data_IF_713479458649
#
_entry.id   IF_713479458649
#
_cell.length_a   1.000
_cell.length_b   1.000
_cell.length_c   1.000
_cell.angle_alpha   90.00
_cell.angle_beta   90.00
_cell.angle_gamma   90.00
#
_symmetry.space_group_name_H-M   'P 1'
#
loop_
_entity.id
_entity.type
_entity.pdbx_description
1 polymer ?
#
# COMPACT_ATOMS: atom_id res chain seq x y z
N UNK A 1 21.04 1.86 42.29
CA UNK A 1 21.13 0.71 43.35
C UNK A 1 20.42 -0.04 44.41
N UNK A 2 19.99 0.91 45.05
CA UNK A 2 19.43 0.78 46.46
C UNK A 2 18.25 -0.43 46.31
N UNK A 3 17.60 0.59 45.72
CA UNK A 3 15.78 -0.18 45.14
C UNK A 3 16.49 -1.44 44.00
N UNK A 4 16.88 -1.67 43.79
CA UNK A 4 17.53 -3.10 42.43
C UNK A 4 18.04 -4.58 43.47
N UNK A 5 16.98 -4.72 44.63
CA UNK A 5 17.52 -5.88 45.21
C UNK A 5 16.59 -6.78 45.65
N UNK A 6 17.17 -7.97 45.35
CA UNK A 6 16.07 -9.23 45.75
C UNK A 6 14.93 -8.99 47.14
N UNK A 7 15.36 -7.94 48.17
CA UNK A 7 14.45 -7.96 49.31
C UNK A 7 12.97 -7.41 48.61
N UNK A 8 13.50 -7.00 47.34
CA UNK A 8 11.83 -6.18 46.97
C UNK A 8 11.37 -5.06 48.44
N UNK A 9 11.92 -4.29 48.71
CA UNK A 9 11.67 -3.39 49.28
C UNK A 9 10.40 -2.47 48.80
N UNK A 10 9.65 -2.04 49.90
CA UNK A 10 8.45 -1.36 48.94
C UNK A 10 8.86 0.29 48.65
N UNK A 11 8.12 0.87 47.82
CA UNK A 11 8.21 2.21 47.66
C UNK A 11 8.36 2.72 48.67
N UNK A 12 7.29 2.58 49.66
CA UNK A 12 7.31 3.36 50.84
C UNK A 12 8.92 3.51 52.46
N UNK A 13 8.95 2.29 51.92
CA UNK A 13 10.25 1.64 52.99
C UNK A 13 11.30 2.56 51.99
N UNK A 14 11.63 2.16 50.85
CA UNK A 14 12.55 2.95 50.43
C UNK A 14 12.79 4.40 50.07
N UNK A 15 11.63 5.06 50.11
CA UNK A 15 11.51 6.35 50.07
C UNK A 15 12.22 7.02 51.79
N UNK A 16 11.73 6.25 52.89
CA UNK A 16 11.95 6.47 53.83
C UNK A 16 13.57 6.43 53.99
N UNK A 17 14.26 5.22 53.68
CA UNK A 17 15.43 5.28 53.25
C UNK A 17 16.19 7.06 52.59
N UNK A 18 15.60 7.17 51.27
CA UNK A 18 16.11 8.13 50.75
C UNK A 18 15.82 9.41 51.20
N UNK A 19 14.97 9.74 52.22
CA UNK A 19 15.35 10.82 52.81
C UNK A 19 16.14 11.17 54.35
N UNK A 20 16.07 9.69 55.03
CA UNK A 20 17.51 9.16 55.65
C UNK A 20 18.67 9.76 54.91
N UNK A 21 18.96 9.63 54.02
CA UNK A 21 20.36 9.36 53.66
C UNK A 21 20.27 10.74 53.20
N UNK A 22 19.58 11.87 52.32
CA UNK A 22 19.56 13.00 52.06
C UNK A 22 19.39 13.78 53.19
N UNK A 23 18.89 13.59 54.33
CA UNK A 23 19.17 14.40 55.75
C UNK A 23 20.62 14.03 55.93
N UNK A 24 21.09 13.11 56.18
CA UNK A 24 22.74 13.02 56.67
C UNK A 24 23.47 13.57 55.98
N UNK A 25 22.94 13.72 54.67
CA UNK A 25 24.34 14.71 53.85
C UNK A 25 23.62 16.13 53.62
N UNK A 26 23.05 16.67 54.15
CA UNK A 26 22.05 17.95 54.14
C UNK A 26 21.57 18.47 52.83
N UNK A 27 21.09 17.12 52.17
CA UNK A 27 20.23 17.63 50.94
C UNK A 27 18.87 17.74 51.25
N UNK A 28 18.45 18.44 49.81
CA UNK A 28 16.73 18.60 49.59
C UNK A 28 16.18 16.87 49.47
N UNK A 29 15.24 16.42 50.34
CA UNK A 29 14.69 15.47 50.24
C UNK A 29 13.28 15.44 49.05
N UNK A 30 13.64 14.52 48.38
CA UNK A 30 12.47 14.44 47.28
C UNK A 30 11.27 14.34 47.90
N UNK A 31 10.24 14.60 47.09
CA UNK A 31 8.62 14.15 47.22
C UNK A 31 8.58 12.61 46.64
N UNK A 32 7.55 11.93 47.04
CA UNK A 32 7.40 9.99 47.16
C UNK A 32 7.62 10.10 45.89
N UNK A 33 6.15 11.18 45.17
CA UNK A 33 6.11 10.63 43.82
C UNK A 33 7.46 10.75 42.57
N UNK A 34 7.89 11.71 43.18
CA UNK A 34 9.50 12.10 42.34
C UNK A 34 10.24 10.66 42.50
N UNK A 35 10.32 10.54 43.29
CA UNK A 35 11.23 8.76 43.42
C UNK A 35 10.67 8.15 42.85
N UNK A 36 9.15 7.58 43.19
CA UNK A 36 8.14 6.85 41.94
C UNK A 36 8.21 6.71 40.68
N UNK A 37 8.35 8.07 39.65
CA UNK A 37 8.67 8.56 38.74
C UNK A 37 9.95 8.02 38.21
N UNK A 38 10.75 8.31 39.11
CA UNK A 38 12.07 8.10 38.56
C UNK A 38 12.36 6.53 38.99
N UNK A 39 11.72 5.41 39.00
CA UNK A 39 11.70 3.97 39.96
C UNK A 39 10.73 3.72 38.25
N UNK A 40 9.93 4.13 38.02
CA UNK A 40 8.98 4.18 36.57
C UNK A 40 9.88 4.06 35.61
N UNK A 41 10.95 4.97 35.13
CA UNK A 41 11.70 5.53 34.22
C UNK A 41 12.63 4.45 34.33
N UNK A 42 13.16 3.50 35.37
CA UNK A 42 13.87 2.38 34.78
C UNK A 42 13.52 1.00 34.30
N UNK A 43 14.46 0.74 33.56
CA UNK A 43 14.15 -0.96 32.62
C UNK A 43 13.39 -1.71 33.57
N UNK A 44 12.44 -1.47 32.80
CA UNK A 44 11.95 -2.93 33.44
C UNK A 44 12.01 -4.61 33.70
N UNK A 45 13.33 -4.34 32.41
CA UNK A 45 14.05 -5.55 32.41
C UNK A 45 15.12 -6.00 33.66
N UNK A 46 15.72 -5.04 33.88
CA UNK A 46 16.62 -5.00 34.99
C UNK A 46 16.38 -4.83 36.23
N UNK A 47 14.76 -4.06 36.44
CA UNK A 47 14.06 -4.17 37.70
C UNK A 47 13.73 -5.42 37.52
N UNK A 48 13.16 -6.26 37.11
CA UNK A 48 13.09 -7.76 37.17
C UNK A 48 13.97 -9.03 37.23
N UNK A 49 14.89 -8.52 36.97
CA UNK A 49 16.26 -9.51 36.87
C UNK A 49 17.04 -9.43 38.37
N UNK A 50 17.11 -7.50 38.71
CA UNK A 50 17.87 -7.64 40.18
C UNK A 50 16.88 -7.87 41.14
N UNK A 51 15.16 -8.00 40.76
CA UNK A 51 14.71 -7.71 42.38
C UNK A 51 13.88 -9.23 42.01
N UNK A 52 13.74 -9.96 40.91
CA UNK A 52 12.94 -11.48 40.99
C UNK A 52 13.81 -12.52 40.50
N UNK A 53 14.97 -12.20 40.02
CA UNK A 53 16.22 -13.26 39.35
C UNK A 53 15.45 -13.51 37.69
N UNK A 54 16.72 -14.27 37.34
CA UNK A 54 16.82 -14.57 35.89
C UNK A 54 15.66 -15.16 35.03
N UNK A 55 15.12 -16.31 36.08
CA UNK A 55 13.90 -17.20 35.11
C UNK A 55 12.32 -16.25 35.65
N UNK A 56 12.43 -15.44 36.52
CA UNK A 56 10.84 -14.52 36.42
C UNK A 56 10.98 -12.93 34.92
N UNK A 57 12.67 -12.90 34.75
CA UNK A 57 13.12 -11.91 33.66
C UNK A 57 12.67 -12.84 32.56
N UNK A 58 12.48 -13.94 32.46
CA UNK A 58 12.10 -14.79 31.17
C UNK A 58 10.94 -14.52 30.33
N UNK A 59 9.79 -13.97 31.63
CA UNK A 59 8.55 -14.00 31.09
C UNK A 59 8.57 -12.32 30.00
N UNK A 60 9.53 -11.50 30.49
CA UNK A 60 10.04 -10.41 29.97
C UNK A 60 10.74 -10.51 28.58
N UNK A 61 11.32 -11.77 28.39
CA UNK A 61 12.23 -11.81 27.50
C UNK A 61 11.01 -11.56 26.22
N UNK A 62 10.76 -11.16 25.34
CA UNK A 62 10.26 -11.30 24.11
C UNK A 62 11.32 -12.49 23.55
N UNK A 63 10.50 -13.47 22.75
CA UNK A 63 10.95 -15.15 22.42
C UNK A 63 11.82 -14.61 21.46
N UNK A 64 12.47 -13.80 21.14
CA UNK A 64 13.37 -13.78 20.28
C UNK A 64 15.02 -12.93 20.46
N UNK A 65 16.56 -13.81 19.83
CA UNK A 65 17.10 -12.78 20.05
C UNK A 65 17.09 -11.35 20.02
N UNK A 66 18.16 -10.57 20.21
CA UNK A 66 18.75 -9.29 19.72
C UNK A 66 18.65 -9.24 18.26
N UNK A 67 18.37 -9.40 17.35
CA UNK A 67 18.52 -8.80 15.99
C UNK A 67 19.80 -8.41 16.00
N UNK A 68 20.56 -8.94 14.82
CA UNK A 68 22.47 -8.14 14.88
C UNK A 68 21.87 -6.70 14.87
N UNK A 69 22.63 -5.65 15.04
CA UNK A 69 22.21 -4.29 14.76
C UNK A 69 22.52 -4.19 13.81
N UNK A 70 21.54 -2.99 13.03
CA UNK A 70 21.85 -2.26 11.83
C UNK A 70 22.53 -1.34 12.22
N UNK A 71 24.01 -1.42 11.12
CA UNK A 71 24.78 -0.39 11.32
C UNK A 71 25.01 0.57 10.26
N UNK A 72 24.44 0.43 8.96
CA UNK A 72 24.70 1.77 8.13
C UNK A 72 22.89 1.42 7.27
N UNK A 73 23.20 2.73 6.74
CA UNK A 73 21.73 2.53 5.55
C UNK A 73 21.65 1.95 4.75
N UNK A 74 20.65 1.12 4.26
CA UNK A 74 20.20 0.25 3.09
C UNK A 74 21.27 -0.96 3.31
N UNK A 75 21.50 -1.13 4.70
CA UNK A 75 21.94 -2.23 5.13
C UNK A 75 20.96 -3.46 5.10
N UNK A 76 19.55 -2.89 5.87
CA UNK A 76 18.45 -3.75 5.58
C UNK A 76 17.53 -3.18 5.75
N UNK A 77 16.12 -3.19 4.47
CA UNK A 77 15.29 -2.80 4.59
C UNK A 77 13.87 -3.71 4.56
N UNK A 78 13.09 -3.42 5.88
CA UNK A 78 11.86 -4.13 5.67
C UNK A 78 10.70 -3.54 4.97
N UNK A 79 10.07 -4.95 4.04
CA UNK A 79 9.02 -4.36 3.53
C UNK A 79 7.73 -5.11 3.60
N UNK A 80 6.69 -4.37 3.80
CA UNK A 80 5.61 -4.80 4.24
C UNK A 80 4.04 -4.07 3.96
N UNK A 81 2.98 -5.19 3.58
CA UNK A 81 2.26 -5.02 2.67
C UNK A 81 0.75 -4.55 3.80
N UNK A 82 -0.05 -3.40 3.24
CA UNK A 82 -1.49 -3.36 3.97
C UNK A 82 -2.24 -2.90 3.39
N UNK A 83 -3.84 -3.16 3.60
CA UNK A 83 -5.02 -2.79 2.69
C UNK A 83 -5.05 -1.19 3.56
N UNK A 84 -5.10 -0.34 2.60
CA UNK A 84 -5.40 1.02 3.22
C UNK A 84 -7.04 0.76 3.67
N UNK A 85 -7.10 1.50 5.11
CA UNK A 85 -8.40 1.47 5.88
C UNK A 85 -9.08 3.07 4.96
N UNK A 86 -9.25 3.29 3.54
CA UNK A 86 -10.11 4.35 2.77
C UNK A 86 -10.41 3.80 1.58
N UNK A 87 -11.52 3.91 1.27
CA UNK A 87 -11.94 3.40 -0.11
C UNK A 87 -11.80 4.76 -0.89
N UNK A 88 -10.96 4.65 -2.01
CA UNK A 88 -10.74 5.48 -3.58
C UNK A 88 -11.96 6.25 -4.29
N UNK A 89 -11.89 6.79 -4.91
CA UNK A 89 -12.80 6.74 -6.04
C UNK A 89 -12.17 6.95 -7.33
N UNK A 90 -12.97 6.85 -8.26
CA UNK A 90 -12.19 7.09 -9.92
C UNK A 90 -12.02 8.40 -10.20
N UNK A 91 -11.53 8.46 -11.00
CA UNK A 91 -10.76 10.37 -11.72
C UNK A 91 -11.72 10.97 -12.40
N UNK A 92 -12.72 10.27 -12.55
CA UNK A 92 -13.74 10.36 -13.85
C UNK A 92 -15.52 10.69 -13.06
N UNK A 93 -15.41 10.39 -12.49
CA UNK A 93 -17.24 10.03 -12.00
C UNK A 93 -16.99 10.37 -10.60
N UNK A 94 -15.90 10.11 -9.77
CA UNK A 94 -15.36 10.43 -8.29
C UNK A 94 -16.38 8.71 -7.72
N UNK A 95 -16.56 7.95 -8.72
CA UNK A 95 -17.38 6.89 -7.34
C UNK A 95 -16.42 6.06 -6.69
N UNK A 96 -16.86 5.13 -5.61
CA UNK A 96 -15.65 4.02 -4.84
C UNK A 96 -15.75 2.94 -5.90
N UNK A 97 -14.34 2.79 -5.94
CA UNK A 97 -13.68 1.92 -6.75
C UNK A 97 -12.99 0.49 -5.74
N UNK A 98 -13.03 0.95 -4.62
CA UNK A 98 -12.31 0.16 -3.51
C UNK A 98 -11.54 0.65 -2.54
N UNK A 99 -10.92 0.01 -1.98
CA UNK A 99 -9.72 -0.13 -0.91
C UNK A 99 -8.39 -0.34 -1.69
N UNK A 100 -7.45 0.30 -1.63
CA UNK A 100 -6.29 0.29 -2.51
C UNK A 100 -4.58 -0.21 -1.21
N UNK A 101 -4.53 -1.05 -1.70
CA UNK A 101 -3.24 -1.72 -0.99
C UNK A 101 -1.66 -0.99 -1.21
N UNK A 102 -1.36 -0.57 0.68
CA UNK A 102 -0.61 0.29 0.35
C UNK A 102 1.35 -0.66 0.56
N UNK A 103 2.06 -0.89 -0.31
CA UNK A 103 3.36 -1.12 0.18
C UNK A 103 4.32 -0.40 0.63
N UNK A 104 4.91 -0.72 1.44
CA UNK A 104 6.02 0.28 2.28
C UNK A 104 7.38 -0.32 2.56
N UNK A 105 8.50 0.65 2.26
CA UNK A 105 9.82 -0.07 2.30
C UNK A 105 10.45 0.80 3.50
N UNK A 106 10.96 0.08 4.70
CA UNK A 106 11.47 1.12 5.72
C UNK A 106 13.25 0.80 5.58
N UNK A 107 13.89 2.07 5.71
CA UNK A 107 15.20 1.68 6.35
C UNK A 107 15.59 0.96 7.98
N UNK A 108 15.90 0.20 8.29
CA UNK A 108 15.94 -0.28 9.71
C UNK A 108 16.99 0.56 10.91
N UNK A 109 17.86 0.96 9.83
CA UNK A 109 18.90 1.62 10.60
C UNK A 109 18.57 3.42 10.52
N UNK A 110 17.65 3.94 9.89
CA UNK A 110 17.39 5.64 9.35
C UNK A 110 16.52 5.86 10.09
N UNK A 111 15.43 4.64 9.87
CA UNK A 111 13.77 4.63 9.88
C UNK A 111 13.09 5.26 8.90
N UNK A 112 14.27 5.71 7.77
CA UNK A 112 13.66 6.13 6.85
C UNK A 112 12.58 5.58 5.82
N UNK A 113 11.35 6.13 5.49
CA UNK A 113 10.52 5.48 4.51
C UNK A 113 11.60 5.50 3.65
N UNK A 114 12.33 5.06 2.34
CA UNK A 114 12.67 4.50 1.49
C UNK A 114 12.10 4.40 0.15
N UNK A 115 11.01 3.43 0.01
CA UNK A 115 9.84 3.21 -1.04
C UNK A 115 8.43 2.89 -0.29
N UNK A 116 7.91 3.58 -1.18
CA UNK A 116 5.61 3.42 -1.14
C UNK A 116 5.64 3.04 -2.63
N UNK A 117 4.56 2.58 -2.53
CA UNK A 117 3.48 1.80 -4.17
C UNK A 117 1.97 1.87 -2.88
N UNK A 118 1.05 2.28 -4.00
CA UNK A 118 -0.04 2.33 -4.14
C UNK A 118 -1.30 1.88 -4.74
N UNK A 119 -1.69 0.74 -4.66
CA UNK A 119 -2.59 -0.11 -5.86
C UNK A 119 -3.36 -0.92 -5.70
N UNK A 120 -4.73 -0.46 -6.50
CA UNK A 120 -5.74 -1.51 -6.28
C UNK A 120 -5.66 -3.38 -6.15
N UNK A 121 -4.90 -3.31 -6.56
CA UNK A 121 -4.36 -4.77 -7.25
C UNK A 121 -3.38 -5.43 -5.55
N UNK A 122 -3.79 -6.02 -5.22
CA UNK A 122 -3.48 -7.37 -4.11
C UNK A 122 -1.88 -7.46 -4.27
N UNK A 123 -1.24 -7.52 -3.65
CA UNK A 123 0.18 -7.56 -3.01
C UNK A 123 0.47 -8.52 -4.06
N UNK A 124 1.86 -8.48 -4.40
CA UNK A 124 2.70 -9.68 -5.61
C UNK A 124 3.77 -9.22 -5.95
N UNK A 125 4.30 -10.32 -6.18
CA UNK A 125 6.12 -10.09 -6.69
C UNK A 125 5.91 -8.57 -7.70
N UNK A 126 5.14 -8.04 -8.57
CA UNK A 126 5.22 -6.96 -9.09
C UNK A 126 5.33 -6.08 -8.14
N UNK A 127 4.30 -5.45 -7.09
CA UNK A 127 4.26 -4.57 -6.11
C UNK A 127 5.61 -4.57 -5.52
N UNK A 128 6.13 -5.25 -4.80
CA UNK A 128 7.53 -5.05 -4.69
C UNK A 128 9.05 -4.73 -5.49
N UNK A 129 8.94 -5.39 -6.43
CA UNK A 129 9.25 -5.00 -7.69
C UNK A 129 8.92 -3.35 -7.75
N UNK A 130 7.80 -2.81 -7.60
CA UNK A 130 7.59 -1.54 -7.91
C UNK A 130 8.76 -0.15 -6.84
N UNK A 131 7.59 -1.27 -5.49
CA UNK A 131 8.49 -0.55 -4.37
C UNK A 131 10.46 -0.53 -4.28
N UNK A 132 10.89 -1.61 -4.53
CA UNK A 132 12.45 -1.80 -4.61
C UNK A 132 12.79 -0.61 -5.93
N UNK A 133 11.97 -0.37 -6.80
CA UNK A 133 12.33 0.28 -7.81
C UNK A 133 11.82 2.22 -7.24
N UNK A 134 11.04 2.31 -6.84
CA UNK A 134 10.77 3.59 -5.84
C UNK A 134 11.90 3.94 -5.02
N UNK A 135 12.45 2.31 -4.25
CA UNK A 135 13.46 3.07 -3.20
C UNK A 135 14.99 3.10 -4.03
N UNK A 136 15.45 2.65 -4.84
CA UNK A 136 16.69 2.66 -5.81
C UNK A 136 16.93 3.28 -6.60
N UNK A 137 15.70 4.40 -7.23
CA UNK A 137 15.87 4.88 -8.34
C UNK A 137 15.50 6.64 -7.13
N UNK A 138 15.77 7.80 -8.08
CA UNK A 138 16.08 8.92 -7.95
C UNK A 138 14.19 8.96 -7.66
N UNK A 139 13.68 9.73 -6.95
CA UNK A 139 12.16 10.33 -6.34
C UNK A 139 11.71 11.53 -6.92
N UNK A 140 13.03 12.43 -7.55
CA UNK A 140 12.51 13.49 -7.79
C UNK A 140 11.39 13.68 -9.40
N UNK A 141 11.43 12.99 -10.41
CA UNK A 141 10.37 12.60 -11.12
C UNK A 141 9.28 12.32 -10.93
N UNK A 142 9.18 11.50 -10.44
CA UNK A 142 7.95 10.95 -9.73
C UNK A 142 7.26 11.87 -8.68
N UNK A 143 7.92 12.44 -7.61
CA UNK A 143 7.50 13.60 -6.58
C UNK A 143 6.91 14.98 -8.33
N UNK A 144 7.62 15.19 -8.90
CA UNK A 144 6.98 16.20 -9.92
C UNK A 144 5.74 15.96 -10.29
N UNK A 145 5.74 14.48 -11.02
CA UNK A 145 4.56 14.12 -11.46
C UNK A 145 3.66 13.88 -10.46
N UNK A 146 3.57 14.02 -9.22
CA UNK A 146 2.70 14.56 -8.38
C UNK A 146 2.01 15.51 -7.75
N UNK A 147 2.93 16.60 -8.22
CA UNK A 147 2.70 18.06 -8.32
C UNK A 147 3.24 18.04 -6.61
N UNK A 148 4.38 17.45 -6.11
CA UNK A 148 4.53 17.49 -5.03
C UNK A 148 6.30 18.25 -4.40
N UNK A 149 5.86 19.35 -3.93
CA UNK A 149 7.34 20.31 -3.70
C UNK A 149 8.02 19.94 -2.48
N UNK A 150 8.78 18.42 -2.43
CA UNK A 150 9.24 18.27 -1.11
C UNK A 150 11.06 17.26 -1.55
N UNK A 151 11.69 17.61 -0.58
CA UNK A 151 12.70 16.37 -0.59
C UNK A 151 12.62 14.42 -0.22
N UNK A 152 12.94 13.95 -0.73
CA UNK A 152 13.03 12.81 -0.63
C UNK A 152 14.23 12.17 -1.16
N UNK A 153 15.51 12.84 -0.77
CA UNK A 153 16.93 11.86 -0.94
C UNK A 153 17.22 10.51 -0.67
N UNK A 154 16.14 9.72 0.38
CA UNK A 154 16.85 8.19 0.30
C UNK A 154 16.42 7.64 -0.70
N UNK A 155 17.42 7.03 -1.73
CA UNK A 155 17.31 6.28 -2.69
C UNK A 155 18.81 5.55 -2.50
N UNK A 156 18.89 3.94 -3.04
CA UNK A 156 20.02 3.05 -3.18
C UNK A 156 19.10 1.60 -3.13
N UNK A 157 19.95 0.95 -3.38
CA UNK A 157 19.61 -0.52 -3.30
C UNK A 157 20.28 -0.90 -2.13
N UNK A 158 19.18 -1.98 -1.52
CA UNK A 158 19.20 -2.20 -0.17
C UNK A 158 20.25 -3.41 -0.01
N UNK A 159 21.07 -4.10 0.88
CA UNK A 159 21.99 -5.07 0.75
C UNK A 159 21.12 -6.34 1.12
N UNK A 160 20.15 -6.09 1.96
CA UNK A 160 19.01 -6.89 2.60
C UNK A 160 17.84 -6.76 2.90
N UNK A 161 16.69 -7.96 2.20
CA UNK A 161 15.59 -7.62 2.44
C UNK A 161 14.74 -8.30 3.62
N UNK A 162 14.44 -7.92 4.57
CA UNK A 162 14.03 -8.49 5.31
C UNK A 162 12.11 -8.57 5.62
N UNK A 163 12.06 -9.55 4.97
CA UNK A 163 10.44 -10.01 4.92
C UNK A 163 9.68 -10.70 5.51
N UNK A 164 7.98 -10.52 5.83
CA UNK A 164 7.39 -11.93 6.21
C UNK A 164 7.17 -13.24 5.43
N UNK A 165 6.61 -14.16 6.08
CA UNK A 165 6.94 -15.31 5.57
C UNK A 165 5.75 -15.47 4.59
N UNK A 166 5.23 -14.43 3.70
CA UNK A 166 3.90 -14.06 2.73
C UNK A 166 4.66 -14.77 1.55
N UNK A 167 3.38 -15.38 0.75
CA UNK A 167 4.06 -16.14 -0.63
C UNK A 167 4.43 -15.21 -1.52
N UNK A 168 3.84 -13.60 -1.65
CA UNK A 168 5.25 -13.16 -2.66
C UNK A 168 6.33 -13.29 -2.31
N UNK A 169 6.73 -12.77 -1.30
CA UNK A 169 8.28 -12.95 -0.77
C UNK A 169 8.51 -14.06 -1.25
N UNK A 170 8.65 -15.24 -1.67
CA UNK A 170 8.81 -16.46 -1.71
C UNK A 170 8.86 -16.59 -3.03
N UNK A 171 8.21 -15.62 -3.98
CA UNK A 171 8.31 -15.95 -5.05
C UNK A 171 9.67 -15.99 -6.41
N UNK A 172 9.96 -17.00 -7.05
CA UNK A 172 11.34 -16.74 -8.25
C UNK A 172 11.28 -15.66 -8.72
N UNK A 173 10.34 -14.57 -9.30
CA UNK A 173 10.59 -13.68 -9.38
C UNK A 173 11.89 -12.46 -8.99
N UNK A 174 11.04 -12.70 -7.22
CA UNK A 174 11.87 -11.75 -6.33
C UNK A 174 13.13 -12.24 -5.95
N UNK A 175 13.22 -13.66 -5.92
CA UNK A 175 14.87 -14.54 -5.70
C UNK A 175 15.65 -14.33 -6.69
N UNK A 176 15.18 -14.25 -7.92
CA UNK A 176 16.18 -14.01 -8.96
C UNK A 176 16.54 -12.48 -9.49
N UNK A 177 15.47 -11.71 -8.96
CA UNK A 177 15.74 -9.84 -9.13
C UNK A 177 16.68 -9.64 -8.21
N UNK A 178 16.81 -10.34 -6.74
CA UNK A 178 17.66 -9.92 -5.66
C UNK A 178 19.16 -10.82 -5.86
N UNK A 179 19.02 -11.71 -6.60
CA UNK A 179 20.03 -12.66 -6.96
C UNK A 179 20.92 -12.26 -7.86
N UNK A 180 20.52 -11.21 -9.02
CA UNK A 180 21.14 -10.15 -9.77
C UNK A 180 21.75 -9.25 -9.46
N UNK A 181 20.57 -8.41 -8.54
CA UNK A 181 21.43 -7.32 -8.34
C UNK A 181 22.00 -7.82 -6.51
N UNK A 182 22.23 -8.35 -6.06
CA UNK A 182 23.40 -8.55 -5.30
C UNK A 182 22.58 -8.55 -3.87
N UNK A 183 21.02 -8.50 -3.87
CA UNK A 183 20.34 -8.44 -2.38
C UNK A 183 19.95 -9.05 -1.69
N UNK A 184 20.55 -9.65 -0.29
CA UNK A 184 20.10 -10.52 0.42
C UNK A 184 18.66 -10.87 0.66
N UNK A 185 18.03 -12.25 0.56
CA UNK A 185 16.68 -12.59 1.38
C UNK A 185 16.72 -13.27 2.43
N UNK A 186 16.12 -12.47 3.68
CA UNK A 186 16.19 -13.08 4.86
C UNK A 186 14.77 -12.72 5.21
N UNK A 187 13.90 -13.62 6.49
CA UNK A 187 12.90 -13.96 6.50
C UNK A 187 12.54 -14.12 8.12
N UNK A 188 11.31 -13.50 8.46
CA UNK A 188 10.85 -13.58 9.78
C UNK A 188 10.87 -15.01 10.65
N UNK A 189 11.76 -15.22 11.76
CA UNK A 189 11.04 -16.47 12.38
C UNK A 189 9.48 -16.81 12.20
N UNK A 190 9.36 -18.18 11.94
CA UNK A 190 7.85 -18.32 12.20
C UNK A 190 7.67 -18.28 13.42
N UNK A 191 6.00 -17.84 13.96
CA UNK A 191 5.29 -16.87 15.06
C UNK A 191 5.98 -16.13 15.85
N UNK A 192 7.31 -15.27 15.48
CA UNK A 192 8.07 -14.59 16.47
C UNK A 192 7.42 -12.81 15.58
N UNK A 193 6.29 -12.14 15.84
CA UNK A 193 5.79 -10.88 15.48
C UNK A 193 6.78 -10.02 15.94
N UNK A 194 7.47 -9.95 16.55
CA UNK A 194 8.68 -8.75 17.30
C UNK A 194 9.47 -8.44 16.60
N UNK A 195 9.54 -9.12 15.54
CA UNK A 195 11.13 -8.63 14.13
C UNK A 195 10.39 -7.85 13.54
N UNK A 196 8.58 -7.97 13.08
CA UNK A 196 8.64 -6.95 12.23
C UNK A 196 7.96 -5.35 12.64
N UNK A 197 8.36 -5.37 13.89
CA UNK A 197 7.33 -4.45 14.57
C UNK A 197 8.11 -2.91 14.36
N UNK A 198 8.85 -2.57 13.43
CA UNK A 198 9.29 -1.30 13.12
C UNK A 198 8.48 -1.03 11.62
N UNK A 199 7.99 -2.15 10.53
CA UNK A 199 7.67 -1.07 9.58
C UNK A 199 5.54 -1.32 9.65
N UNK A 200 5.60 -2.34 10.93
CA UNK A 200 4.33 -2.63 11.70
C UNK A 200 3.65 -1.16 11.67
N UNK A 201 4.86 -0.36 13.10
CA UNK A 201 4.41 0.74 13.79
C UNK A 201 4.25 1.54 12.69
N UNK A 202 5.26 2.28 11.70
CA UNK A 202 5.17 3.10 10.48
C UNK A 202 3.52 2.90 10.10
N UNK A 203 3.07 1.45 9.63
CA UNK A 203 2.27 1.52 9.28
C UNK A 203 0.87 1.80 9.42
N UNK A 204 1.10 1.69 11.46
CA UNK A 204 -0.07 2.26 12.38
C UNK A 204 -0.32 3.51 12.46
N UNK A 205 1.37 4.01 12.10
CA UNK A 205 1.05 5.45 12.39
C UNK A 205 0.46 5.99 11.18
N UNK A 206 0.46 5.61 9.46
CA UNK A 206 0.07 6.00 8.83
C UNK A 206 -1.22 5.73 8.90
N UNK A 207 -1.70 4.66 9.24
CA UNK A 207 -3.66 4.05 9.00
C UNK A 207 -4.37 4.92 10.01
N UNK A 208 -3.61 5.35 11.86
CA UNK A 208 -4.05 6.59 12.54
C UNK A 208 -4.03 8.06 11.79
N UNK A 209 -3.47 8.16 10.95
CA UNK A 209 -3.07 9.88 10.01
C UNK A 209 -4.45 9.85 9.43
N UNK A 210 -4.65 8.41 8.27
CA UNK A 210 -5.58 8.19 7.36
C UNK A 210 -7.30 8.30 8.11
N UNK A 211 -7.28 8.27 9.42
CA UNK A 211 -8.24 7.60 9.74
C UNK A 211 -8.91 9.07 10.77
N UNK A 212 -7.64 10.35 11.05
CA UNK A 212 -7.58 11.58 11.71
C UNK A 212 -8.19 12.42 10.71
N UNK A 213 -7.34 12.37 9.50
CA UNK A 213 -7.53 13.45 8.68
C UNK A 213 -8.54 12.64 7.28
N UNK A 214 -8.88 12.03 7.04
CA UNK A 214 -9.16 11.72 5.31
C UNK A 214 -10.96 11.47 5.69
N UNK A 215 -11.51 11.80 4.80
CA UNK A 215 -13.11 11.29 4.79
C UNK A 215 -12.95 10.05 3.85
N UNK A 216 -14.26 9.19 4.27
CA UNK A 216 -14.59 7.62 3.62
C UNK A 216 -13.59 6.78 4.34
N UNK A 217 -12.71 6.87 5.20
CA UNK A 217 -12.57 5.72 6.06
C UNK A 217 -13.28 4.85 6.26
N UNK A 218 -12.64 3.70 6.03
CA UNK A 218 -13.17 1.97 7.00
C UNK A 218 -13.39 2.11 8.17
N UNK A 219 -12.23 2.62 9.02
CA UNK A 219 -12.27 2.41 10.08
C UNK A 219 -11.48 0.73 10.60
N UNK A 220 -10.74 0.45 11.65
CA UNK A 220 -9.57 -0.72 11.63
C UNK A 220 -11.29 -2.33 12.01
N UNK A 221 -12.06 -1.83 12.63
CA UNK A 221 -13.02 -2.77 13.22
C UNK A 221 -14.67 -1.83 12.96
N UNK A 222 -15.94 -3.32 12.52
CA UNK A 222 -16.71 -2.11 12.70
C UNK A 222 -17.65 -1.74 13.44
N UNK A 223 -16.87 -1.75 14.59
CA UNK A 223 -17.58 -1.34 16.11
C UNK A 223 -17.45 0.15 15.95
N UNK A 224 -16.31 0.62 15.29
CA UNK A 224 -15.72 2.08 15.18
C UNK A 224 -16.07 2.73 14.09
N UNK A 225 -16.92 1.89 13.22
CA UNK A 225 -17.44 2.41 11.82
C UNK A 225 -18.62 2.94 12.58
N UNK A 226 -19.35 2.27 12.75
CA UNK A 226 -20.83 2.67 13.36
C UNK A 226 -22.03 2.62 12.26
N UNK A 227 -22.63 4.02 12.39
CA UNK A 227 -23.34 4.50 11.34
C UNK A 227 -22.56 5.52 9.56
N UNK A 228 -21.35 5.40 10.12
CA UNK A 228 -20.31 6.23 9.09
C UNK A 228 -20.44 5.53 7.49
N UNK A 229 -21.01 6.24 6.49
CA UNK A 229 -21.38 5.85 5.55
C UNK A 229 -20.27 6.09 4.64
N UNK A 230 -18.96 4.68 4.78
CA UNK A 230 -17.87 4.96 4.08
C UNK A 230 -17.46 5.46 2.67
N UNK A 231 -18.52 4.51 1.46
CA UNK A 231 -18.82 4.67 0.25
C UNK A 231 -19.19 5.90 -0.09
N UNK A 232 -20.24 6.69 0.64
CA UNK A 232 -20.93 8.41 0.26
C UNK A 232 -19.54 9.09 0.90
N UNK A 233 -19.12 9.02 1.63
CA UNK A 233 -17.89 9.81 1.70
C UNK A 233 -15.93 9.87 1.47
N UNK A 234 -16.45 8.69 0.67
CA UNK A 234 -15.30 8.31 -0.16
C UNK A 234 -15.20 9.47 -0.84
N UNK A 235 -13.84 10.33 -1.03
CA UNK A 235 -13.69 11.52 -1.35
C UNK A 235 -12.56 11.46 -2.59
N UNK A 236 -11.56 10.80 -2.08
CA UNK A 236 -10.14 10.69 -2.90
C UNK A 236 -9.86 10.08 -4.01
N UNK A 237 -9.83 10.13 -4.77
CA UNK A 237 -9.32 9.55 -5.88
C UNK A 237 -7.47 8.58 -5.57
N UNK A 238 -6.83 7.80 -6.53
CA UNK A 238 -5.78 6.72 -6.37
C UNK A 238 -4.76 7.81 -6.32
N UNK A 239 -4.47 8.54 -7.04
CA UNK A 239 -3.65 10.05 -7.33
C UNK A 239 -3.34 10.72 -6.01
N UNK A 240 -4.84 10.97 -5.70
CA UNK A 240 -4.61 12.31 -4.65
C UNK A 240 -4.26 11.23 -3.63
N UNK A 241 -4.70 10.16 -2.92
CA UNK A 241 -4.22 9.51 -1.94
C UNK A 241 -2.72 9.38 -2.30
N UNK A 242 -2.07 8.77 -3.12
CA UNK A 242 -0.63 8.94 -3.38
C UNK A 242 0.00 10.43 -3.00
N UNK A 243 -0.81 11.42 -3.39
CA UNK A 243 -0.09 12.58 -3.55
C UNK A 243 -0.29 12.64 -1.43
N UNK A 244 -1.10 13.04 -0.86
CA UNK A 244 -1.12 12.98 0.24
C UNK A 244 -0.48 12.29 1.63
N UNK A 245 0.08 10.75 0.84
CA UNK A 245 0.54 9.82 1.65
C UNK A 245 2.02 10.33 1.32
N UNK A 246 2.74 10.98 0.26
CA UNK A 246 3.95 11.50 0.31
C UNK A 246 4.04 12.80 0.94
N UNK A 247 2.89 13.49 1.23
CA UNK A 247 3.45 14.36 1.88
C UNK A 247 3.20 14.06 3.65
N UNK A 248 2.66 12.83 3.74
CA UNK A 248 2.71 12.69 5.23
C UNK A 248 4.01 11.74 5.49
N UNK A 249 4.65 10.96 4.46
CA UNK A 249 6.31 10.58 4.54
C UNK A 249 7.18 11.72 4.50
N UNK A 250 6.88 12.95 3.67
CA UNK A 250 7.55 13.63 4.43
C UNK A 250 7.98 14.66 5.45
N UNK A 251 6.59 14.72 6.29
CA UNK A 251 6.29 15.14 7.76
C UNK A 251 6.76 14.05 8.96
N UNK A 252 7.02 12.51 8.66
CA UNK A 252 7.06 11.57 9.03
C UNK A 252 8.96 11.58 9.18
N UNK A 253 9.58 12.31 8.12
CA UNK A 253 11.06 12.31 7.80
C UNK A 253 11.43 13.41 8.62
N UNK A 254 10.53 14.46 8.86
CA UNK A 254 11.10 15.68 9.70
C UNK A 254 10.59 15.61 10.94
N UNK A 255 9.74 14.64 11.81
CA UNK A 255 9.50 14.47 12.67
C UNK A 255 10.87 13.65 14.33
N UNK A 256 10.65 14.09 15.06
CA UNK A 256 11.61 13.33 15.50
C UNK A 256 11.17 12.09 16.20
N UNK A 257 11.81 10.98 16.07
CA UNK A 257 11.42 9.55 16.04
C UNK A 257 11.82 9.19 17.59
N UNK A 258 10.90 8.77 18.25
CA UNK A 258 10.94 8.30 19.68
C UNK A 258 12.35 7.49 19.86
N UNK A 259 12.69 6.28 18.79
CA UNK A 259 13.72 5.26 18.83
C UNK A 259 14.97 5.78 18.49
N UNK A 260 14.79 6.63 17.84
CA UNK A 260 15.96 7.79 17.13
C UNK A 260 16.72 8.76 18.06
N UNK A 261 15.49 9.47 18.79
CA UNK A 261 15.88 10.85 19.54
C UNK A 261 16.16 12.00 18.30
N UNK A 262 15.88 11.72 16.82
CA UNK A 262 16.30 13.10 16.07
C UNK A 262 15.31 12.49 14.74
N UNK A 263 14.97 13.33 14.06
CA UNK A 263 14.27 13.06 12.60
C UNK A 263 14.94 11.68 11.70
N UNK A 264 14.09 11.15 11.45
CA UNK A 264 14.81 10.31 10.25
C UNK A 264 15.43 10.85 9.08
N UNK A 265 15.39 12.04 8.66
CA UNK A 265 15.95 12.86 7.44
C UNK A 265 17.17 13.03 7.83
N UNK A 266 17.36 13.79 9.35
CA UNK A 266 18.65 14.16 10.02
C UNK A 266 19.46 13.31 10.31
N UNK A 267 19.09 11.48 10.83
CA UNK A 267 19.59 10.61 10.84
C UNK A 267 20.51 10.02 9.37
N UNK A 268 19.65 10.12 8.43
CA UNK A 268 20.06 9.65 6.81
C UNK A 268 21.11 10.13 6.73
N UNK A 269 21.05 12.05 6.70
CA UNK A 269 21.84 13.04 6.89
C UNK A 269 23.26 12.54 7.20
N UNK A 270 23.41 12.07 8.36
CA UNK A 270 24.20 12.05 9.21
C UNK A 270 25.06 10.87 8.79
N UNK A 271 24.64 10.02 7.85
CA UNK A 271 24.98 8.67 8.13
C UNK A 271 25.69 8.56 6.45
N UNK A 272 24.98 9.06 5.64
CA UNK A 272 25.38 9.24 4.18
C UNK A 272 27.00 10.13 3.93
N UNK A 273 26.86 11.15 5.29
CA UNK A 273 28.18 12.14 5.13
C UNK A 273 29.72 11.15 5.65
N UNK A 274 29.01 10.33 6.52
CA UNK A 274 29.98 9.16 7.32
C UNK A 274 30.21 7.94 5.90
N UNK A 275 29.31 7.53 5.21
CA UNK A 275 29.56 6.29 4.32
C UNK A 275 29.89 6.22 3.22
N UNK A 276 29.32 7.73 2.50
CA UNK A 276 29.10 8.10 1.23
C UNK A 276 27.67 8.01 0.64
N UNK A 277 27.28 8.29 -0.44
CA UNK A 277 26.15 8.79 -0.97
C UNK A 277 25.75 7.35 -1.29
N UNK A 278 24.65 6.26 -1.67
CA UNK A 278 24.18 5.22 -2.22
C UNK A 278 24.36 5.27 -3.44
N UNK A 279 24.56 3.96 -4.09
CA UNK A 279 24.21 3.93 -5.50
C UNK A 279 23.10 3.67 -6.01
N UNK A 280 22.64 5.36 -6.91
CA UNK A 280 21.08 5.50 -7.11
C UNK A 280 20.69 4.00 -8.61
N UNK A 281 20.14 3.40 -8.58
CA UNK A 281 19.72 2.98 -10.03
C UNK A 281 18.94 3.99 -11.41
N UNK A 282 19.43 4.37 -12.16
CA UNK A 282 18.83 4.92 -13.42
C UNK A 282 18.21 4.55 -14.21
N UNK A 283 18.23 3.22 -14.49
CA UNK A 283 17.39 2.49 -15.40
C UNK A 283 16.21 1.50 -14.44
N UNK A 284 15.34 2.90 -14.40
CA UNK A 284 14.78 2.59 -13.57
C UNK A 284 13.62 0.87 -14.52
N UNK A 285 13.31 1.35 -15.29
CA UNK A 285 12.67 -0.26 -16.30
C UNK A 285 13.60 -1.36 -16.32
N UNK A 286 14.94 -1.16 -16.83
CA UNK A 286 15.29 -2.28 -16.59
C UNK A 286 15.77 -3.38 -14.87
N UNK A 287 16.04 -2.15 -14.31
CA UNK A 287 15.31 -2.88 -13.04
C UNK A 287 13.96 -3.53 -12.46
N UNK A 288 13.20 -2.66 -12.57
CA UNK A 288 11.61 -3.68 -12.63
C UNK A 288 11.84 -4.71 -13.36
N UNK A 289 12.27 -5.07 -14.94
CA UNK A 289 12.21 -6.51 -15.57
C UNK A 289 12.57 -7.45 -14.65
N UNK A 290 13.87 -7.27 -13.97
CA UNK A 290 14.04 -8.64 -12.85
C UNK A 290 13.13 -8.54 -11.70
N UNK A 291 12.10 -8.27 -11.49
CA UNK A 291 11.62 -8.48 -10.19
C UNK A 291 9.81 -8.98 -11.36
N UNK A 292 9.87 -8.83 -12.37
CA UNK A 292 8.66 -9.26 -12.96
C UNK A 292 8.08 -10.51 -13.10
N UNK A 293 7.08 -11.18 -12.94
CA UNK A 293 6.81 -12.64 -12.53
C UNK A 293 7.53 -13.40 -14.39
N UNK A 294 7.85 -14.63 -14.33
CA UNK A 294 8.55 -14.89 -15.05
C UNK A 294 7.40 -16.13 -15.65
N UNK A 295 7.53 -16.54 -16.87
CA UNK A 295 6.97 -17.39 -17.73
C UNK A 295 8.11 -17.90 -18.59
N UNK A 296 7.88 -19.50 -19.07
CA UNK A 296 8.70 -19.96 -19.62
C UNK A 296 8.12 -21.05 -20.98
N UNK A 297 8.72 -20.46 -22.24
CA UNK A 297 8.13 -20.51 -23.24
C UNK A 297 9.08 -20.81 -24.35
N UNK A 298 8.53 -22.48 -25.28
CA UNK A 298 9.54 -22.39 -26.47
C UNK A 298 9.63 -21.18 -27.29
N UNK A 299 9.98 -20.68 -28.47
CA UNK A 299 10.34 -19.98 -29.61
C UNK A 299 9.47 -20.89 -30.20
N UNK A 300 8.62 -19.88 -31.34
CA UNK A 300 8.28 -20.99 -32.33
C UNK A 300 8.83 -20.00 -33.28
N UNK A 301 8.36 -20.74 -35.36
CA UNK A 301 8.91 -19.91 -36.21
C UNK A 301 8.00 -18.63 -36.30
N UNK A 302 6.82 -17.92 -35.57
CA UNK A 302 6.25 -16.76 -35.51
C UNK A 302 6.40 -15.99 -34.14
N UNK A 303 7.57 -16.42 -33.57
CA UNK A 303 7.72 -15.56 -31.88
C UNK A 303 6.95 -16.28 -31.19
N UNK A 304 6.48 -15.66 -30.18
CA UNK A 304 5.97 -15.99 -29.17
C UNK A 304 4.40 -16.06 -28.50
N UNK A 305 3.76 -17.48 -28.17
CA UNK A 305 2.38 -17.39 -27.89
C UNK A 305 2.13 -17.21 -26.29
N UNK A 306 1.83 -16.07 -25.38
CA UNK A 306 1.26 -16.54 -24.13
C UNK A 306 0.03 -15.62 -24.37
N UNK A 307 -0.42 -16.84 -23.56
CA UNK A 307 -2.67 -16.56 -23.59
C UNK A 307 -2.96 -15.96 -24.40
N UNK A 308 -3.00 -16.73 -25.45
CA UNK A 308 -3.33 -16.21 -27.23
C UNK A 308 -2.98 -14.92 -27.86
N UNK A 309 -1.78 -14.37 -26.85
CA UNK A 309 -1.71 -12.99 -27.34
C UNK A 309 0.11 -13.84 -28.49
N UNK A 310 0.58 -12.91 -29.44
CA UNK A 310 1.46 -13.84 -30.12
C UNK A 310 2.77 -12.01 -30.34
N UNK A 311 3.63 -12.67 -29.81
CA UNK A 311 5.01 -11.81 -29.93
C UNK A 311 6.08 -11.67 -30.69
N UNK A 312 6.59 -11.00 -31.17
CA UNK A 312 7.37 -10.32 -32.44
C UNK A 312 8.35 -9.76 -32.64
N UNK A 313 9.39 -9.79 -32.48
CA UNK A 313 10.59 -8.82 -33.01
C UNK A 313 11.30 -9.35 -34.16
N UNK A 314 11.76 -8.77 -34.92
CA UNK A 314 12.96 -9.18 -35.51
C UNK A 314 14.24 -9.30 -35.11
N UNK A 315 14.66 -8.76 -34.22
CA UNK A 315 15.78 -9.46 -32.89
C UNK A 315 16.02 -11.27 -32.92
N UNK A 316 14.82 -11.58 -32.55
CA UNK A 316 14.16 -13.27 -32.72
C UNK A 316 14.92 -14.11 -33.61
N UNK A 317 15.18 -13.22 -35.02
CA UNK A 317 15.37 -14.01 -36.34
C UNK A 317 16.38 -15.12 -35.88
N UNK A 318 17.58 -14.71 -35.24
CA UNK A 318 18.96 -15.61 -35.10
C UNK A 318 18.22 -16.81 -34.32
N UNK A 319 17.43 -16.62 -33.53
CA UNK A 319 17.17 -18.20 -32.67
C UNK A 319 15.75 -18.73 -33.32
N UNK A 320 15.03 -18.08 -34.21
CA UNK A 320 14.27 -18.65 -34.94
C UNK A 320 14.55 -19.61 -35.84
N UNK A 321 16.03 -19.50 -36.17
CA UNK A 321 16.79 -20.67 -37.01
C UNK A 321 17.32 -21.45 -36.49
N UNK A 322 17.85 -21.57 -35.23
CA UNK A 322 18.22 -22.70 -34.71
C UNK A 322 17.08 -23.21 -33.47
N UNK A 323 16.05 -22.55 -32.72
CA UNK A 323 15.03 -22.56 -31.43
C UNK A 323 14.74 -24.26 -31.59
N UNK A 324 15.42 -25.26 -32.74
CA UNK A 324 14.89 -26.74 -31.98
C UNK A 324 15.70 -27.11 -32.04
N UNK A 325 17.34 -26.19 -31.58
CA UNK A 325 18.36 -26.68 -30.82
C UNK A 325 18.39 -25.79 -29.12
N UNK A 326 17.49 -24.72 -28.98
CA UNK A 326 17.25 -24.39 -27.80
C UNK A 326 16.18 -24.45 -26.71
N UNK A 327 16.20 -24.31 -25.51
CA UNK A 327 15.49 -24.57 -24.29
C UNK A 327 14.55 -23.71 -24.46
N UNK A 328 13.60 -23.55 -23.63
CA UNK A 328 12.61 -22.75 -23.06
C UNK A 328 12.58 -21.41 -22.63
N UNK A 329 12.83 -20.54 -23.38
CA UNK A 329 12.93 -19.18 -22.98
C UNK A 329 12.50 -18.83 -21.66
N UNK A 330 13.58 -17.87 -20.35
CA UNK A 330 12.52 -16.92 -19.39
C UNK A 330 12.14 -15.89 -20.19
N UNK A 331 10.89 -15.22 -20.03
CA UNK A 331 10.38 -14.41 -19.91
C UNK A 331 9.82 -13.94 -18.87
N UNK A 332 9.82 -12.07 -19.29
CA UNK A 332 9.27 -11.65 -17.97
C UNK A 332 8.22 -10.77 -18.58
N UNK A 333 6.73 -10.46 -17.56
CA UNK A 333 5.92 -9.99 -18.44
C UNK A 333 5.35 -8.96 -17.54
N UNK A 334 5.22 -7.44 -17.83
CA UNK A 334 4.28 -6.42 -16.37
C UNK A 334 2.65 -7.06 -16.69
N UNK A 335 1.99 -7.23 -15.61
CA UNK A 335 1.01 -7.69 -15.44
C UNK A 335 -0.02 -6.23 -15.75
N UNK A 336 1.03 -5.02 -15.62
CA UNK A 336 -0.05 -3.70 -15.67
C UNK A 336 -0.58 -3.79 -17.62
N UNK A 337 0.52 -3.75 -17.81
CA UNK A 337 0.98 -3.37 -19.57
C UNK A 337 1.53 -4.70 -20.43
N UNK A 338 0.36 -5.89 -20.77
CA UNK A 338 1.13 -6.97 -21.55
C UNK A 338 1.19 -6.49 -22.99
N UNK A 339 1.56 -5.04 -23.00
CA UNK A 339 1.56 -4.90 -25.03
C UNK A 339 2.98 -5.22 -25.16
N UNK A 340 4.42 -6.24 -24.34
CA UNK A 340 5.37 -6.53 -24.60
C UNK A 340 5.57 -7.34 -23.55
N UNK A 341 6.82 -8.04 -24.07
CA UNK A 341 7.89 -9.12 -22.73
C UNK A 341 8.89 -8.42 -23.23
N UNK A 342 9.73 -9.07 -22.17
CA UNK A 342 11.56 -9.11 -22.18
C UNK A 342 11.05 -10.52 -22.37
N UNK A 343 12.48 -10.92 -22.90
CA UNK A 343 12.71 -12.38 -23.49
C UNK A 343 14.27 -12.22 -22.60
N UNK A 344 14.92 -12.96 -22.07
CA UNK A 344 16.11 -13.16 -21.80
C UNK A 344 16.70 -14.10 -22.75
N UNK A 345 17.81 -13.66 -23.38
CA UNK A 345 18.82 -13.79 -24.03
C UNK A 345 18.99 -15.69 -23.82
N UNK A 346 19.66 -16.36 -24.50
CA UNK A 346 19.85 -17.89 -24.38
C UNK A 346 21.14 -17.61 -23.59
N UNK A 347 22.00 -17.07 -23.70
CA UNK A 347 23.27 -16.78 -23.41
C UNK A 347 23.25 -16.02 -21.69
N UNK A 348 22.33 -15.48 -21.35
CA UNK A 348 21.59 -15.41 -19.74
C UNK A 348 22.25 -13.44 -19.33
N UNK A 349 22.20 -12.87 -20.44
CA UNK A 349 23.00 -11.89 -20.35
C UNK A 349 22.04 -10.58 -20.18
N UNK A 350 21.39 -9.97 -20.92
CA UNK A 350 20.40 -8.96 -21.43
C UNK A 350 18.84 -9.79 -21.72
N UNK A 351 17.92 -9.07 -21.35
CA UNK A 351 16.44 -8.41 -22.10
C UNK A 351 16.22 -8.42 -22.92
N UNK A 352 15.67 -8.58 -23.85
CA UNK A 352 15.21 -8.24 -25.16
C UNK A 352 13.82 -7.84 -24.91
N UNK A 353 13.34 -6.36 -25.85
CA UNK A 353 11.95 -6.37 -25.33
C UNK A 353 11.18 -6.70 -26.68
N UNK A 354 10.20 -7.82 -26.68
CA UNK A 354 9.22 -7.84 -27.47
C UNK A 354 8.26 -7.32 -27.35
N UNK A 355 7.27 -6.59 -28.82
CA UNK A 355 5.94 -5.87 -28.71
C UNK A 355 5.41 -7.44 -28.95
N UNK A 356 3.84 -6.49 -29.06
CA UNK A 356 2.73 -7.34 -30.09
C UNK A 356 3.76 -8.07 -31.34
N UNK A 357 3.00 -8.84 -32.15
CA UNK A 357 3.11 -9.07 -33.06
C UNK A 357 2.50 -7.90 -34.11
N UNK A 358 1.49 -7.70 -33.76
CA UNK A 358 0.61 -6.72 -34.21
C UNK A 358 0.18 -5.43 -33.48
N UNK A 359 1.15 -4.18 -34.02
CA UNK A 359 1.33 -3.19 -33.54
C UNK A 359 0.19 -2.38 -33.28
N UNK A 360 -1.02 -2.54 -34.15
CA UNK A 360 -1.92 -1.83 -34.12
C UNK A 360 -3.15 -2.02 -32.73
N UNK A 361 -2.63 -3.15 -32.15
CA UNK A 361 -3.42 -3.00 -30.79
C UNK A 361 -3.19 -3.08 -29.63
N UNK A 362 -3.86 -2.30 -29.07
CA UNK A 362 -3.81 -1.63 -27.83
C UNK A 362 -3.00 -1.99 -26.54
N UNK A 363 -2.56 -1.11 -25.64
CA UNK A 363 -2.22 -1.62 -24.20
C UNK A 363 -3.41 -2.19 -23.60
N UNK A 364 -3.10 -3.40 -23.12
CA UNK A 364 -3.78 -4.16 -22.27
C UNK A 364 -3.54 -4.68 -20.91
N UNK A 365 -3.95 -4.57 -19.68
CA UNK A 365 -3.90 -5.14 -18.70
C UNK A 365 -3.96 -6.82 -18.57
N UNK A 366 -3.08 -7.40 -18.05
CA UNK A 366 -3.53 -8.67 -17.50
C UNK A 366 -4.99 -9.64 -17.01
N UNK A 367 -5.33 -8.03 -16.38
CA UNK A 367 -6.61 -8.83 -15.68
C UNK A 367 -7.77 -8.37 -16.68
N UNK A 368 -7.93 -6.92 -17.71
CA UNK A 368 -8.81 -7.13 -18.96
C UNK A 368 -8.76 -8.56 -19.91
N UNK A 369 -7.52 -8.62 -20.05
CA UNK A 369 -7.11 -10.25 -20.89
C UNK A 369 -7.51 -11.47 -20.35
N UNK A 370 -7.66 -11.76 -18.89
CA UNK A 370 -8.42 -12.67 -18.56
C UNK A 370 -10.15 -12.70 -18.27
N UNK A 371 -10.37 -11.25 -18.02
CA UNK A 371 -11.60 -11.10 -18.17
C UNK A 371 -11.97 -11.42 -19.75
N UNK A 372 -11.89 -10.93 -20.22
CA UNK A 372 -11.88 -11.10 -22.03
C UNK A 372 -11.98 -12.45 -22.19
N UNK A 373 -11.16 -13.60 -21.68
CA UNK A 373 -11.15 -15.04 -21.60
C UNK A 373 -12.34 -15.49 -21.11
N UNK A 374 -12.26 -15.39 -19.95
CA UNK A 374 -13.42 -15.57 -19.19
C UNK A 374 -15.22 -15.71 -20.18
N UNK A 375 -14.90 -14.54 -20.71
CA UNK A 375 -16.56 -14.48 -21.17
C UNK A 375 -16.82 -14.54 -22.50
N UNK A 376 -15.14 -15.06 -23.43
CA UNK A 376 -15.20 -15.78 -24.74
C UNK A 376 -15.81 -17.18 -24.12
N UNK A 377 -14.86 -17.76 -23.59
CA UNK A 377 -15.56 -18.99 -23.06
C UNK A 377 -17.17 -19.49 -22.46
N UNK A 378 -17.78 -18.38 -21.81
CA UNK A 378 -19.31 -18.53 -20.81
C UNK A 378 -19.97 -18.62 -22.59
N UNK A 379 -19.31 -18.07 -23.82
CA UNK A 379 -20.22 -17.32 -25.49
C UNK A 379 -20.05 -18.75 -25.96
N UNK A 380 -19.29 -19.67 -24.89
CA UNK A 380 -19.75 -21.18 -25.37
C UNK A 380 -18.42 -21.44 -27.15
N UNK A 381 -17.04 -20.40 -26.72
CA UNK A 381 -15.84 -20.37 -27.99
C UNK A 381 -15.02 -21.32 -27.33
N UNK A 382 -14.73 -22.29 -27.99
CA UNK A 382 -13.62 -23.12 -27.11
C UNK A 382 -12.29 -23.14 -28.13
N UNK A 383 -12.16 -22.22 -29.43
CA UNK A 383 -10.95 -21.52 -29.84
C UNK A 383 -11.32 -20.57 -29.72
N UNK A 384 -10.17 -19.29 -28.88
CA UNK A 384 -10.53 -18.16 -28.91
C UNK A 384 -8.64 -17.68 -29.80
N UNK A 385 -9.06 -17.02 -30.70
CA UNK A 385 -8.38 -16.20 -31.90
C UNK A 385 -7.58 -15.20 -30.78
N UNK A 386 -6.26 -14.48 -31.21
CA UNK A 386 -6.21 -13.02 -30.80
C UNK A 386 -7.13 -11.94 -31.02
N UNK A 387 -7.63 -12.07 -32.55
CA UNK A 387 -8.76 -10.76 -32.50
C UNK A 387 -10.11 -10.96 -32.07
N UNK A 388 -10.28 -12.30 -31.68
CA UNK A 388 -11.63 -12.45 -30.89
C UNK A 388 -11.33 -11.88 -29.52
N UNK A 389 -10.36 -12.69 -28.88
CA UNK A 389 -9.62 -11.45 -27.53
C UNK A 389 -9.82 -9.78 -27.63
N UNK A 390 -9.46 -9.39 -28.82
CA UNK A 390 -8.86 -7.91 -28.55
C UNK A 390 -10.20 -7.34 -28.90
N UNK A 391 -11.33 -8.08 -29.76
CA UNK A 391 -12.44 -7.14 -29.81
C UNK A 391 -13.12 -7.18 -29.08
N UNK A 392 -13.19 -8.53 -28.22
CA UNK A 392 -14.13 -8.59 -27.00
C UNK A 392 -13.08 -7.59 -25.72
N UNK A 393 -11.60 -7.02 -25.57
CA UNK A 393 -11.67 -6.21 -24.97
C UNK A 393 -11.86 -5.20 -25.00
N UNK A 394 -11.76 -4.46 -26.38
CA UNK A 394 -12.75 -3.63 -26.67
C UNK A 394 -14.48 -3.06 -26.32
N UNK A 395 -15.05 -4.25 -26.75
CA UNK A 395 -16.46 -4.02 -26.46
C UNK A 395 -17.03 -4.29 -24.87
N UNK A 396 -15.88 -4.97 -23.60
CA UNK A 396 -15.69 -4.23 -22.83
C UNK A 396 -15.33 -3.09 -22.43
N UNK A 397 -14.29 -2.69 -22.80
CA UNK A 397 -13.96 -0.80 -22.56
C UNK A 397 -15.45 -0.71 -23.29
N UNK A 398 -15.78 -0.35 -23.84
CA UNK A 398 -17.13 0.31 -24.91
C UNK A 398 -18.53 0.40 -23.61
N UNK A 399 -19.18 -0.73 -23.11
CA UNK A 399 -19.65 -0.76 -22.01
C UNK A 399 -19.39 0.03 -21.14
N UNK A 400 -18.70 -0.53 -20.14
CA UNK A 400 -18.22 0.89 -19.13
C UNK A 400 -17.73 1.96 -19.40
N UNK A 401 -17.29 2.38 -20.32
CA UNK A 401 -17.57 3.98 -20.84
C UNK A 401 -18.89 4.27 -21.09
N UNK A 402 -19.68 3.57 -21.44
CA UNK A 402 -21.36 3.99 -22.43
C UNK A 402 -21.93 3.61 -20.89
N UNK A 403 -21.69 3.13 -20.00
CA UNK A 403 -22.03 3.13 -18.30
C UNK A 403 -21.86 4.27 -17.61
N UNK A 404 -20.23 4.54 -17.48
CA UNK A 404 -20.15 5.65 -17.00
C UNK A 404 -20.95 7.21 -17.57
N UNK A 405 -20.85 7.03 -18.74
CA UNK A 405 -21.85 8.36 -19.83
C UNK A 405 -22.81 8.31 -19.47
N UNK A 406 -23.46 7.28 -19.49
CA UNK A 406 -24.89 6.94 -18.90
C UNK A 406 -25.18 7.30 -17.41
N UNK A 407 -24.18 6.92 -16.63
CA UNK A 407 -24.58 7.23 -14.87
C UNK A 407 -24.33 8.95 -15.17
N UNK A 408 -23.15 9.10 -15.81
CA UNK A 408 -23.21 11.39 -15.89
C UNK A 408 -24.22 11.75 -16.02
N UNK A 409 -24.73 11.23 -17.17
CA UNK A 409 -26.07 12.21 -17.62
C UNK A 409 -27.27 11.87 -17.00
N UNK A 410 -27.60 10.22 -16.02
CA UNK A 410 -28.54 10.27 -15.29
C UNK A 410 -28.33 11.39 -14.15
N UNK A 411 -26.93 11.51 -13.35
CA UNK A 411 -26.39 12.71 -12.63
C UNK A 411 -26.75 13.54 -12.86
N UNK A 412 -26.23 14.40 -14.38
CA UNK A 412 -26.39 15.74 -14.44
C UNK A 412 -28.25 16.51 -14.08
N UNK A 413 -28.98 15.14 -14.93
CA UNK A 413 -30.53 15.39 -15.10
C UNK A 413 -31.15 15.15 -13.88
N UNK A 414 -30.84 14.38 -12.89
CA UNK A 414 -30.92 14.56 -11.11
C UNK A 414 -30.59 15.31 -10.54
N UNK A 415 -29.32 16.25 -10.79
CA UNK A 415 -28.74 17.46 -10.07
C UNK A 415 -29.58 18.53 -10.65
N UNK A 416 -30.41 18.69 -12.04
CA UNK A 416 -30.79 19.39 -12.60
C UNK A 416 -32.44 19.54 -11.73
N UNK A 417 -33.20 18.04 -11.89
CA UNK A 417 -34.18 18.23 -11.25
C UNK A 417 -34.51 19.46 -9.76
N UNK A 418 -33.06 18.44 -8.62
CA UNK A 418 -32.94 18.90 -8.12
C UNK A 418 -32.65 20.57 -7.79
N UNK A 419 -32.03 21.61 -8.47
CA UNK A 419 -31.80 22.60 -8.75
C UNK A 419 -33.48 23.28 -8.94
N UNK A 420 -33.93 23.10 -9.94
CA UNK A 420 -35.19 23.37 -9.98
C UNK A 420 -36.19 23.12 -9.24
N UNK A 421 -36.09 22.43 -8.35
CA UNK A 421 -36.28 22.07 -7.11
C UNK A 421 -36.53 23.27 -5.98
N UNK A 422 -34.90 23.37 -5.93
CA UNK A 422 -34.61 24.35 -4.95
C UNK A 422 -35.10 26.03 -5.05
N UNK A 423 -35.20 26.19 -6.66
CA UNK A 423 -35.69 27.73 -6.96
C UNK A 423 -37.91 27.54 -7.21
N UNK A 424 -38.06 27.41 -6.10
CA UNK A 424 -39.42 27.34 -6.06
C UNK A 424 -39.72 29.28 -6.09
N UNK A 425 -41.02 29.96 -6.48
CA UNK A 425 -40.95 30.85 -6.44
C UNK A 425 -41.40 32.15 -5.28
N UNK A 426 -41.08 33.28 -5.46
CA UNK A 426 -41.16 33.78 -3.96
C UNK A 426 -42.82 34.23 -3.67
N UNK A 427 -43.47 34.00 -2.45
CA UNK A 427 -44.62 33.78 -1.68
C UNK A 427 -45.25 34.93 -2.26
N UNK A 428 -46.71 34.64 -2.65
CA UNK A 428 -47.61 35.00 -3.32
C UNK A 428 -48.30 35.84 -1.61
N UNK A 429 -48.28 37.24 -1.04
CA UNK A 429 -48.74 37.69 0.07
C UNK A 429 -50.02 37.34 -0.81
N UNK A 430 -50.81 36.85 0.55
CA UNK A 430 -52.83 37.03 0.46
C UNK A 430 -53.00 38.23 1.17
N UNK A 431 -54.13 39.09 1.20
CA UNK A 431 -54.56 39.91 2.28
C UNK A 431 -55.89 39.73 2.97
N UNK A 432 -56.37 40.25 3.81
CA UNK A 432 -57.33 39.60 5.22
C UNK A 432 -58.60 39.11 5.06
N UNK A 433 -59.30 38.64 5.90
CA UNK A 433 -60.65 38.26 5.28
C UNK A 433 -61.93 38.59 5.50
N UNK A 434 -63.02 37.81 4.73
CA UNK A 434 -64.64 38.23 5.45
C UNK A 434 -65.30 37.37 4.59
N UNK A 435 -65.95 36.48 5.64
CA UNK A 435 -67.38 36.06 5.55
C UNK A 435 -67.79 35.06 4.84
N UNK A 436 -68.45 34.09 5.43
CA UNK A 436 -69.54 33.33 5.92
C UNK A 436 -70.17 32.17 4.19
N UNK A 437 -70.02 30.99 4.99
CA UNK A 437 -70.66 29.46 5.17
C UNK A 437 -71.98 29.70 3.84
N UNK A 438 -71.86 28.34 3.11
CA UNK A 438 -72.57 27.44 3.30
C UNK A 438 -72.47 26.33 1.89
N UNK A 439 -72.91 25.55 1.95
CA UNK A 439 -73.74 24.30 1.12
C UNK A 439 -72.97 23.26 0.55
N UNK A 440 -73.11 22.10 0.93
CA UNK A 440 -73.59 20.49 0.24
C UNK A 440 -72.13 19.72 -0.60
N UNK A 441 -72.05 18.84 -0.46
CA UNK A 441 -72.49 17.64 -1.17
C UNK A 441 -71.28 17.16 -2.32
N UNK A 442 -71.28 15.55 -2.10
CA UNK A 442 -70.95 14.35 -2.66
C UNK A 442 -69.84 13.98 -3.56
N UNK A 443 -69.52 12.75 -3.39
CA UNK A 443 -68.76 11.71 -4.25
C UNK A 443 -67.42 12.46 -4.65
N UNK A 444 -66.17 11.42 -4.84
CA UNK A 444 -65.82 9.88 -5.18
C UNK A 444 -64.90 9.63 -4.37
N UNK A 445 -64.51 8.12 -4.04
CA UNK A 445 -63.58 7.32 -4.45
C UNK A 445 -62.41 7.46 -3.77
N UNK A 446 -62.18 6.42 -3.11
CA UNK A 446 -61.16 5.34 -2.82
C UNK A 446 -61.13 4.04 -2.82
N UNK A 447 -60.82 2.75 -3.24
CA UNK A 447 -59.94 2.70 -2.61
C UNK A 447 -58.58 2.23 -3.51
N UNK A 448 -57.39 1.97 -4.15
CA UNK A 448 -56.65 1.14 -3.01
C UNK A 448 -54.86 0.93 -3.31
N UNK A 449 -54.24 -0.15 -1.78
CA UNK A 449 -53.02 0.39 -1.52
C UNK A 449 -52.21 -0.42 -2.18
N UNK A 450 -50.79 -0.59 -1.82
CA UNK A 450 -49.45 -0.50 -3.21
C UNK A 450 -49.28 -1.95 -3.43
N UNK A 451 -48.42 -2.31 -4.19
CA UNK A 451 -48.17 -3.61 -4.30
C UNK A 451 -46.15 -3.54 -3.38
N UNK A 452 -46.15 -4.78 -2.74
CA UNK A 452 -44.62 -5.67 -1.98
C UNK A 452 -44.37 -6.15 -3.38
N UNK A 453 -42.75 -6.21 -3.00
CA UNK A 453 -41.57 -6.94 -3.13
C UNK A 453 -42.21 -8.00 -4.74
N UNK A 454 -41.00 -7.98 -5.82
CA UNK A 454 -39.96 -9.34 -6.13
C UNK A 454 -38.82 -8.66 -5.95
N UNK A 455 -37.89 -10.22 -5.25
CA UNK A 455 -36.53 -10.09 -5.38
C UNK A 455 -35.87 -10.72 -6.51
N UNK A 456 -34.59 -10.89 -6.53
CA UNK A 456 -33.63 -11.45 -7.28
C UNK A 456 -33.38 -11.33 -8.81
N UNK A 457 -32.31 -10.97 -8.87
CA UNK A 457 -31.72 -11.72 -9.76
C UNK A 457 -29.63 -10.64 -9.74
#
# INVERSE_FOLDING_TARGET
KRFLTKQKRSLAAFHREVVRACKLQKLRVPARNTVALRIAGLDPREVTHRREGQDAARDLQGVGGVPPPVSAPLEQVQIDHTVIDLIVVDERDRQPIGRPYLTLAIDVFTRCVVGMVVTLEAPSAVSVGLCLVHAACDKRPWLEGLNVEMDWPMSGKPRLLYLDNAAEFKSEALRRGCEQHGIRLDYRPLGQPHYGGIVERIIGTAMQMIHDELPGTTFSNPDQRGEYASEKMAALTLRELERWLTLAVGTYHGSVHNGLLQPPAARWAEAITRTGVPTVITRATAFLVDFLPIIRRTLTRTGFVIDHIHYYADALKPWIARRDRLPAFLIRRDPRDISRIWVLEPEGQHYLEIPYRTLSHPAVTLWEQRQALAKLRQQGREQVDESALFRMIGQMREIVTTAQKATRKARRDADRRQHLKATAPPVKTTPPPGADMDGQQADNQLPAKPFDQIEEW
#
